data_IF_696352299477
#
_entry.id   IF_696352299477
#
_cell.length_a   1.000
_cell.length_b   1.000
_cell.length_c   1.000
_cell.angle_alpha   90.00
_cell.angle_beta   90.00
_cell.angle_gamma   90.00
#
_symmetry.space_group_name_H-M   'P 1'
#
loop_
_entity.id
_entity.type
_entity.pdbx_description
1 polymer ?
#
# COMPACT_ATOMS: atom_id res chain seq x y z
N UNK A 1 5.21 -11.91 32.21
CA UNK A 1 6.77 -11.47 30.97
C UNK A 1 6.40 -11.74 30.39
N UNK A 2 4.48 -12.00 29.83
CA UNK A 2 4.39 -12.89 28.48
C UNK A 2 4.23 -11.10 27.55
N UNK A 3 3.18 -9.87 28.19
CA UNK A 3 2.80 -8.92 27.97
C UNK A 3 4.12 -8.06 27.40
N UNK A 4 5.37 -8.47 27.62
CA UNK A 4 6.67 -7.23 27.34
C UNK A 4 6.88 -7.43 25.60
N UNK A 5 6.84 -8.81 25.27
CA UNK A 5 7.56 -9.57 24.01
C UNK A 5 6.51 -8.86 23.19
N UNK A 6 4.74 -9.40 23.46
CA UNK A 6 3.73 -8.68 22.74
C UNK A 6 3.89 -7.28 22.11
N UNK A 7 3.99 -6.67 23.05
CA UNK A 7 4.19 -5.03 22.73
C UNK A 7 4.95 -5.05 21.58
N UNK A 8 6.61 -5.37 22.10
CA UNK A 8 7.20 -4.91 21.18
C UNK A 8 7.33 -5.39 19.55
N UNK A 9 6.74 -6.67 19.74
CA UNK A 9 6.36 -7.08 18.15
C UNK A 9 5.52 -6.44 17.14
N UNK A 10 4.32 -5.72 18.21
CA UNK A 10 3.43 -5.01 17.68
C UNK A 10 3.62 -3.42 16.97
N UNK A 11 4.41 -2.81 17.83
CA UNK A 11 5.11 -2.01 17.40
C UNK A 11 6.50 -2.17 16.45
N UNK A 12 7.10 -3.30 16.06
CA UNK A 12 8.00 -3.10 15.30
C UNK A 12 7.24 -3.80 13.68
N UNK A 13 5.86 -4.43 13.74
CA UNK A 13 5.31 -4.57 12.64
C UNK A 13 4.90 -3.06 11.89
N UNK A 14 4.14 -2.41 13.02
CA UNK A 14 4.10 -1.08 12.48
C UNK A 14 4.94 -0.38 12.17
N UNK A 15 5.97 -0.60 12.37
CA UNK A 15 7.42 0.52 12.32
C UNK A 15 7.95 -0.02 10.81
N UNK A 16 7.57 -1.34 10.29
CA UNK A 16 7.39 -1.95 9.20
C UNK A 16 6.53 -1.47 8.02
N UNK A 17 5.23 -1.54 8.36
CA UNK A 17 3.89 -0.68 7.95
C UNK A 17 4.60 0.48 7.71
N UNK A 18 5.07 1.57 8.18
CA UNK A 18 5.15 2.96 8.10
C UNK A 18 6.59 2.86 7.10
N UNK A 19 7.64 2.05 6.98
CA UNK A 19 8.99 1.86 6.54
C UNK A 19 7.86 1.79 5.32
N UNK A 20 7.65 0.82 4.35
CA UNK A 20 6.75 0.56 3.60
C UNK A 20 5.51 1.58 2.86
N UNK A 21 4.75 2.43 3.37
CA UNK A 21 4.33 3.36 2.94
C UNK A 21 5.18 4.55 2.81
N UNK A 22 5.86 4.98 3.47
CA UNK A 22 7.01 6.32 3.26
C UNK A 22 7.77 5.35 1.97
N UNK A 23 8.07 3.93 2.13
CA UNK A 23 9.00 3.73 0.71
C UNK A 23 7.58 4.22 -0.77
N UNK A 24 6.79 3.77 -0.39
CA UNK A 24 5.78 3.24 -1.47
C UNK A 24 5.62 5.41 -2.20
N UNK A 25 5.37 6.00 -0.91
CA UNK A 25 5.19 7.60 -1.25
C UNK A 25 6.36 7.75 -2.16
N UNK A 26 7.60 7.75 -1.63
CA UNK A 26 8.76 8.03 -2.37
C UNK A 26 8.53 7.78 -3.57
N UNK A 27 8.53 6.31 -4.00
CA UNK A 27 7.98 5.82 -5.44
C UNK A 27 7.71 6.54 -6.10
N UNK A 28 6.55 6.17 -5.70
CA UNK A 28 5.43 7.35 -6.40
C UNK A 28 5.45 8.93 -6.62
N UNK A 29 5.89 9.53 -5.88
CA UNK A 29 6.57 10.64 -6.20
C UNK A 29 8.19 10.90 -7.16
N UNK A 30 8.29 9.69 -6.89
CA UNK A 30 9.61 9.72 -8.10
C UNK A 30 9.21 9.34 -9.35
N UNK A 31 7.94 8.62 -9.58
CA UNK A 31 7.05 8.27 -10.84
C UNK A 31 6.31 9.45 -11.25
N UNK A 32 5.54 10.85 -10.37
CA UNK A 32 5.18 11.45 -10.82
C UNK A 32 6.29 12.49 -11.25
N UNK A 33 7.64 12.49 -11.11
CA UNK A 33 8.51 13.39 -11.72
C UNK A 33 8.93 12.95 -13.42
N UNK A 34 8.73 11.45 -13.62
CA UNK A 34 9.18 11.02 -14.47
C UNK A 34 7.84 11.06 -15.63
N UNK A 35 6.51 10.61 -15.31
CA UNK A 35 5.33 10.39 -15.95
C UNK A 35 4.78 11.68 -15.53
N UNK A 36 5.00 12.96 -15.95
CA UNK A 36 3.93 14.19 -15.48
C UNK A 36 2.85 14.45 -16.77
N UNK A 37 2.96 13.65 -17.60
CA UNK A 37 1.81 13.65 -18.94
C UNK A 37 1.66 12.64 -19.73
N UNK A 38 0.30 12.22 -19.81
CA UNK A 38 -0.40 13.32 -19.68
C UNK A 38 -1.66 13.48 -18.20
N UNK A 39 -1.80 14.67 -18.10
CA UNK A 39 -2.36 15.30 -16.83
C UNK A 39 -2.91 14.07 -16.36
N UNK A 40 -3.68 13.04 -16.61
CA UNK A 40 -4.40 11.93 -15.94
C UNK A 40 -3.24 10.88 -15.18
N UNK A 41 -1.98 11.13 -15.81
CA UNK A 41 -0.94 10.19 -15.35
C UNK A 41 -0.45 10.66 -14.19
N UNK A 42 -0.51 12.18 -14.59
CA UNK A 42 0.02 12.97 -13.42
C UNK A 42 -0.61 13.29 -12.03
N UNK A 43 -1.97 13.30 -12.09
CA UNK A 43 -3.22 12.68 -11.38
C UNK A 43 -2.92 11.28 -10.80
N UNK A 44 -3.09 10.40 -11.23
CA UNK A 44 -3.22 9.23 -10.41
C UNK A 44 -1.38 9.07 -10.09
N UNK A 45 -0.30 9.46 -10.47
CA UNK A 45 0.41 9.39 -9.52
C UNK A 45 1.14 10.12 -7.88
N UNK A 46 -0.20 11.39 -8.33
CA UNK A 46 -0.17 12.14 -7.13
C UNK A 46 -0.99 11.64 -6.18
N UNK A 47 -2.28 10.70 -6.59
CA UNK A 47 -2.99 10.30 -5.79
C UNK A 47 -2.69 9.23 -4.69
N UNK A 48 -1.82 8.56 -5.39
CA UNK A 48 -0.95 7.34 -5.02
C UNK A 48 -0.28 7.52 -4.03
N UNK A 49 0.64 8.75 -4.41
CA UNK A 49 1.32 9.70 -3.16
C UNK A 49 0.55 10.06 -2.02
N UNK A 50 -0.20 10.59 -2.64
CA UNK A 50 -1.05 11.18 -0.97
C UNK A 50 -1.64 10.09 -0.32
N UNK A 51 -2.05 8.88 -0.62
CA UNK A 51 -2.97 7.84 -0.11
C UNK A 51 -1.68 7.19 0.89
N UNK A 52 -0.65 7.09 0.21
CA UNK A 52 0.74 6.31 0.55
C UNK A 52 0.90 7.17 2.14
N UNK A 53 1.27 8.94 1.74
CA UNK A 53 1.38 9.27 2.70
C UNK A 53 0.58 9.84 4.28
N UNK A 54 -1.04 9.59 3.70
CA UNK A 54 -2.19 9.78 4.54
C UNK A 54 -1.88 7.98 5.41
N UNK A 55 -1.54 7.01 5.00
CA UNK A 55 -1.53 5.65 5.63
C UNK A 55 -0.33 5.60 6.23
N UNK A 56 1.04 6.42 6.08
CA UNK A 56 2.03 6.59 7.12
C UNK A 56 1.48 7.23 8.30
N UNK A 57 0.59 8.09 8.24
CA UNK A 57 0.54 9.31 8.99
C UNK A 57 -0.36 8.51 10.38
N UNK A 58 -1.54 7.88 9.38
CA UNK A 58 -2.30 7.26 10.33
C UNK A 58 -1.81 5.55 11.36
N UNK A 59 -0.76 5.22 10.43
CA UNK A 59 -0.10 4.28 10.83
C UNK A 59 1.00 4.34 12.31
N UNK A 60 1.49 5.49 11.97
CA UNK A 60 2.53 6.35 12.88
C UNK A 60 1.63 6.70 14.19
N UNK A 61 0.16 7.34 14.09
CA UNK A 61 -0.64 8.06 15.22
C UNK A 61 -1.21 6.50 15.58
N UNK A 62 -1.21 5.11 15.29
CA UNK A 62 -1.59 4.12 15.93
C UNK A 62 -0.52 3.54 16.77
N UNK A 63 0.70 3.35 15.86
CA UNK A 63 1.95 3.08 16.59
C UNK A 63 2.22 3.46 17.91
N UNK A 64 2.21 5.43 18.15
CA UNK A 64 2.14 5.92 19.13
C UNK A 64 0.90 5.78 20.30
N UNK A 65 -0.03 5.01 20.05
CA UNK A 65 -1.33 4.85 20.85
C UNK A 65 -0.89 3.71 21.50
N UNK A 66 -0.03 2.69 20.53
CA UNK A 66 0.25 1.45 21.11
C UNK A 66 1.22 1.47 22.21
N UNK A 67 2.35 2.46 21.73
CA UNK A 67 3.55 2.52 22.35
C UNK A 67 3.19 3.20 24.27
N UNK A 68 1.99 3.78 24.01
CA UNK A 68 2.03 4.21 25.45
C UNK A 68 0.31 2.97 26.04
N UNK A 69 -0.12 2.94 25.03
CA UNK A 69 -1.15 1.72 26.00
C UNK A 69 -1.38 0.59 25.13
N UNK A 70 -0.54 -0.83 25.17
CA UNK A 70 -0.92 -1.68 24.37
C UNK A 70 -2.32 -2.10 23.92
N UNK A 71 -2.82 -1.99 25.25
CA UNK A 71 -4.42 -2.69 24.81
C UNK A 71 -5.04 -2.03 23.58
N UNK A 72 -5.05 -0.96 23.23
CA UNK A 72 -5.42 -0.19 22.17
C UNK A 72 -5.58 -0.59 21.21
N UNK A 73 -4.70 -1.62 20.77
CA UNK A 73 -4.98 -2.25 19.51
C UNK A 73 -4.99 -4.27 20.03
N UNK A 74 -5.85 -4.80 19.30
CA UNK A 74 -6.32 -6.59 20.00
C UNK A 74 -5.97 -6.66 18.30
N UNK A 75 -4.45 -7.14 17.78
CA UNK A 75 -4.53 -7.78 16.64
C UNK A 75 -3.74 -8.97 16.78
N UNK A 76 -4.00 -10.41 16.33
CA UNK A 76 -3.51 -11.16 15.91
C UNK A 76 -2.28 -11.35 15.01
N UNK A 77 -0.87 -11.14 15.46
CA UNK A 77 -0.52 -11.33 13.87
C UNK A 77 -0.12 -12.98 14.07
N UNK A 78 0.27 -12.87 12.57
CA UNK A 78 0.57 -14.62 11.86
C UNK A 78 1.85 -14.23 11.82
N UNK A 79 3.00 -15.33 11.22
CA UNK A 79 4.09 -15.42 11.00
C UNK A 79 4.15 -14.78 9.59
N UNK A 80 3.13 -15.46 8.71
CA UNK A 80 2.56 -14.86 7.48
C UNK A 80 2.85 -13.20 7.28
N UNK A 81 2.55 -12.43 8.44
CA UNK A 81 2.24 -10.93 7.75
C UNK A 81 3.59 -10.62 8.00
N UNK A 82 4.29 -10.92 8.83
CA UNK A 82 6.00 -10.50 8.71
C UNK A 82 7.04 -11.04 7.72
N UNK A 83 6.08 -12.19 7.09
CA UNK A 83 6.81 -12.41 5.71
C UNK A 83 6.60 -11.68 4.71
N UNK A 84 5.44 -11.52 4.40
CA UNK A 84 4.27 -10.93 3.31
C UNK A 84 5.02 -9.23 3.36
N UNK A 85 5.01 -8.84 4.42
CA UNK A 85 5.67 -7.41 4.90
C UNK A 85 7.28 -7.22 4.48
N UNK A 86 8.37 -7.91 5.06
CA UNK A 86 8.92 -8.57 4.71
C UNK A 86 9.73 -8.10 3.04
N UNK A 87 8.77 -9.34 2.24
CA UNK A 87 8.77 -8.88 0.99
C UNK A 87 8.15 -8.08 0.09
N UNK A 88 7.66 -7.37 0.60
CA UNK A 88 6.51 -6.41 0.32
C UNK A 88 7.65 -4.56 0.36
N UNK A 89 8.30 -5.02 1.33
CA UNK A 89 9.32 -3.66 1.64
C UNK A 89 10.65 -3.78 0.62
N UNK A 90 11.02 -5.18 0.60
CA UNK A 90 12.29 -5.88 -0.51
C UNK A 90 11.70 -5.58 -2.08
N UNK A 91 10.01 -5.79 -2.63
CA UNK A 91 9.89 -5.26 -3.59
C UNK A 91 10.17 -3.81 -4.26
N UNK A 92 9.00 -2.92 -3.18
CA UNK A 92 9.39 -1.42 -3.29
C UNK A 92 10.83 -0.82 -3.55
N UNK A 93 11.57 -1.30 -2.42
CA UNK A 93 12.75 -1.07 -2.52
C UNK A 93 13.73 -0.98 -3.61
N UNK A 94 13.20 -2.49 -4.35
CA UNK A 94 13.73 -2.69 -5.61
C UNK A 94 13.00 -2.01 -6.91
N UNK A 95 12.01 -1.46 -6.73
CA UNK A 95 10.99 -0.55 -7.96
C UNK A 95 11.48 0.85 -7.65
N UNK A 96 12.02 1.38 -6.66
CA UNK A 96 12.74 2.81 -6.32
C UNK A 96 13.93 2.37 -7.26
N UNK A 97 14.84 1.63 -6.96
CA UNK A 97 16.27 1.39 -7.70
C UNK A 97 15.98 1.40 -9.47
N UNK A 98 15.25 1.06 -9.67
CA UNK A 98 14.82 0.62 -10.68
C UNK A 98 14.17 1.94 -11.60
N UNK A 99 13.25 2.67 -10.74
CA UNK A 99 13.06 3.89 -11.20
C UNK A 99 13.91 4.88 -11.67
N UNK A 100 14.84 4.90 -10.33
CA UNK A 100 15.91 5.79 -10.04
C UNK A 100 17.54 5.72 -11.22
N UNK A 101 17.06 4.59 -11.69
CA UNK A 101 17.97 4.00 -12.82
C UNK A 101 17.75 4.71 -14.35
N UNK A 102 16.56 5.30 -13.66
CA UNK A 102 15.95 5.83 -15.50
C UNK A 102 15.29 4.65 -16.20
N UNK A 103 15.41 3.49 -16.51
CA UNK A 103 14.97 2.29 -17.10
C UNK A 103 13.85 2.07 -17.05
N UNK A 104 12.85 2.79 -17.28
CA UNK A 104 11.20 2.35 -17.17
C UNK A 104 10.24 3.02 -17.96
N UNK A 105 9.25 2.28 -18.72
CA UNK A 105 8.42 2.89 -19.23
C UNK A 105 7.14 3.11 -18.93
N UNK A 106 5.96 3.57 -18.93
CA UNK A 106 4.78 4.23 -18.50
C UNK A 106 3.83 2.89 -18.07
N UNK A 107 3.99 1.66 -18.78
CA UNK A 107 3.60 0.56 -18.78
C UNK A 107 4.30 0.09 -17.61
N UNK A 108 5.67 -0.20 -17.66
CA UNK A 108 6.55 -0.40 -16.65
C UNK A 108 6.08 0.11 -14.99
N UNK A 109 5.82 1.52 -15.18
CA UNK A 109 5.13 1.83 -13.97
C UNK A 109 3.99 1.53 -13.74
N UNK A 110 2.87 1.38 -14.45
CA UNK A 110 1.31 0.99 -14.01
C UNK A 110 2.08 -0.32 -13.54
N UNK A 111 2.57 -1.18 -14.39
CA UNK A 111 2.10 -2.46 -13.78
C UNK A 111 3.32 -2.95 -12.29
N UNK A 112 3.94 -1.80 -11.67
CA UNK A 112 4.68 -1.90 -10.80
C UNK A 112 3.19 -1.29 -9.61
N UNK A 113 2.44 -0.50 -10.05
CA UNK A 113 1.38 -0.22 -9.11
C UNK A 113 0.59 -0.87 -9.17
N UNK A 114 0.11 -1.50 -10.32
CA UNK A 114 -0.83 -3.13 -10.00
C UNK A 114 -0.46 -3.99 -8.90
N UNK A 115 0.78 -3.82 -9.32
CA UNK A 115 1.75 -5.21 -8.47
C UNK A 115 1.26 -5.25 -6.87
N UNK A 116 2.20 -3.81 -6.57
CA UNK A 116 1.75 -3.37 -5.17
C UNK A 116 0.59 -2.97 -4.34
N UNK A 117 -0.49 -2.59 -5.23
CA UNK A 117 -1.76 -2.61 -5.18
C UNK A 117 -2.71 -4.37 -4.78
N UNK A 118 -1.99 -5.68 -5.38
CA UNK A 118 -2.36 -6.89 -5.06
C UNK A 118 -1.66 -7.57 -4.29
N UNK A 119 -0.41 -7.11 -3.74
CA UNK A 119 0.51 -7.54 -2.41
C UNK A 119 -0.10 -8.18 -1.25
N UNK A 120 -1.89 -7.91 -0.89
CA UNK A 120 -2.81 -8.05 -0.32
C UNK A 120 -2.46 -7.88 0.76
N UNK A 121 -1.31 -6.64 1.58
CA UNK A 121 -1.15 -5.94 2.08
C UNK A 121 -2.24 -5.11 2.86
N UNK A 122 -3.54 -4.57 2.22
CA UNK A 122 -4.40 -4.19 2.77
C UNK A 122 -5.08 -4.81 3.18
N UNK A 123 -5.49 -6.22 3.22
CA UNK A 123 -6.04 -6.88 4.52
C UNK A 123 -5.48 -6.64 5.64
N UNK A 124 -4.39 -6.34 5.72
CA UNK A 124 -3.50 -6.55 6.73
C UNK A 124 -3.75 -4.92 7.41
N UNK A 125 -3.84 -4.05 6.68
CA UNK A 125 -3.96 -2.70 6.76
C UNK A 125 -5.69 -2.97 7.85
N UNK A 126 -6.36 -2.90 6.94
CA UNK A 126 -8.02 -3.11 7.41
C UNK A 126 -8.19 -3.77 8.91
N UNK A 127 -7.29 -5.11 8.69
CA UNK A 127 -7.33 -5.65 10.28
C UNK A 127 -6.60 -4.69 11.26
N UNK A 128 -5.37 -3.76 11.02
CA UNK A 128 -4.86 -3.04 12.18
C UNK A 128 -6.27 -1.98 12.13
N UNK A 129 -6.88 -1.15 11.56
CA UNK A 129 -7.38 -0.16 11.65
C UNK A 129 -8.57 -0.55 12.30
N UNK A 130 -9.34 -2.17 12.14
CA UNK A 130 -10.66 -2.25 12.72
C UNK A 130 -10.31 -2.81 13.92
N UNK A 131 -8.68 -2.94 14.32
CA UNK A 131 -8.45 -3.83 15.36
C UNK A 131 -8.09 -2.78 16.55
N UNK A 132 -8.20 -1.37 15.89
CA UNK A 132 -7.74 -0.73 17.32
C UNK A 132 -9.26 -0.19 17.85
N UNK A 133 -8.57 0.42 19.08
CA UNK A 133 -9.97 1.31 19.78
C UNK A 133 -10.91 1.96 18.56
N UNK A 134 -11.86 2.16 19.07
CA UNK A 134 -13.28 2.73 17.86
C UNK A 134 -12.76 4.30 17.69
N UNK A 135 -12.43 4.57 19.26
CA UNK A 135 -12.07 6.55 18.96
C UNK A 135 -10.88 6.74 18.34
N UNK A 136 -9.70 5.73 18.59
CA UNK A 136 -8.27 6.18 17.50
C UNK A 136 -8.43 5.68 16.38
N UNK A 137 -9.02 4.45 16.40
CA UNK A 137 -9.53 3.82 14.62
C UNK A 137 -10.11 5.03 13.97
N UNK A 138 -11.01 5.84 14.58
CA UNK A 138 -11.71 7.03 13.63
C UNK A 138 -11.10 7.91 13.58
N UNK A 139 -10.08 8.57 14.43
CA UNK A 139 -9.43 9.77 14.38
C UNK A 139 -8.15 8.91 13.29
N UNK A 140 -7.37 7.91 13.12
CA UNK A 140 -6.58 7.41 12.44
C UNK A 140 -7.33 7.84 11.16
N UNK A 141 -8.26 7.02 11.06
CA UNK A 141 -9.04 6.77 9.52
C UNK A 141 -9.91 8.18 8.70
N UNK A 142 -10.35 9.17 9.62
CA UNK A 142 -10.80 10.43 9.23
C UNK A 142 -9.90 11.28 7.79
N UNK A 143 -8.99 10.92 7.64
CA UNK A 143 -8.13 11.22 6.40
C UNK A 143 -7.85 10.45 5.71
N UNK A 144 -8.32 9.25 5.48
CA UNK A 144 -7.82 7.95 4.57
C UNK A 144 -9.25 8.07 3.31
N UNK A 145 -9.10 8.23 2.59
CA UNK A 145 -9.91 7.89 0.93
C UNK A 145 -10.32 6.37 1.28
N UNK A 146 -11.58 5.86 1.21
CA UNK A 146 -11.90 4.63 0.87
C UNK A 146 -10.80 4.00 -0.49
N UNK A 147 -10.18 2.76 -0.17
CA UNK A 147 -9.05 2.26 -1.16
C UNK A 147 -9.38 1.83 -2.45
N UNK A 148 -11.02 1.53 -2.51
CA UNK A 148 -11.58 1.26 -3.71
C UNK A 148 -11.62 2.98 -4.83
N UNK A 149 -11.27 3.91 -4.21
CA UNK A 149 -11.16 5.19 -5.49
C UNK A 149 -9.85 4.88 -5.68
N UNK A 150 -8.64 4.26 -5.35
CA UNK A 150 -6.84 4.34 -6.10
C UNK A 150 -7.10 3.38 -6.97
N UNK A 151 -7.86 2.04 -6.50
CA UNK A 151 -8.41 0.84 -7.64
C UNK A 151 -8.74 1.71 -8.93
N UNK A 152 -9.52 2.63 -8.69
CA UNK A 152 -10.66 2.86 -9.66
C UNK A 152 -9.97 3.91 -10.77
N UNK A 153 -9.27 4.87 -9.75
CA UNK A 153 -8.23 5.66 -10.56
C UNK A 153 -7.22 5.01 -11.48
N UNK A 154 -6.28 4.19 -10.92
CA UNK A 154 -5.38 3.10 -11.63
C UNK A 154 -6.13 2.87 -12.96
N UNK A 155 -7.23 1.76 -12.68
CA UNK A 155 -7.91 0.58 -13.90
C UNK A 155 -8.15 1.63 -14.80
N UNK A 156 -8.77 2.90 -15.01
CA UNK A 156 -9.01 4.11 -16.03
C UNK A 156 -7.52 4.63 -16.33
N UNK A 157 -6.75 4.55 -15.54
CA UNK A 157 -5.53 5.45 -16.25
C UNK A 157 -5.23 4.09 -17.46
N UNK A 158 -4.94 2.78 -16.42
CA UNK A 158 -4.48 1.77 -17.74
C UNK A 158 -5.40 1.91 -18.72
N UNK A 159 -6.73 1.59 -18.60
CA UNK A 159 -7.06 1.33 -20.01
C UNK A 159 -7.40 2.99 -20.69
N UNK A 160 -6.90 4.23 -20.38
CA UNK A 160 -6.84 5.35 -21.12
C UNK A 160 -5.14 5.35 -21.70
N UNK A 161 -4.17 5.17 -21.21
CA UNK A 161 -2.84 5.06 -20.85
C UNK A 161 -2.11 4.19 -21.72
N UNK A 162 -2.15 3.26 -21.15
CA UNK A 162 -1.55 1.80 -21.70
C UNK A 162 -2.06 0.97 -23.08
N UNK A 163 -0.99 0.63 -23.58
CA UNK A 163 -0.78 -0.10 -24.89
C UNK A 163 -0.69 -1.71 -24.72
N UNK A 164 -0.22 -2.13 -23.48
CA UNK A 164 0.13 -3.19 -23.12
C UNK A 164 -1.49 -4.17 -22.61
N UNK A 165 -1.21 -5.09 -23.83
CA UNK A 165 -2.45 -5.82 -23.46
C UNK A 165 -2.90 -7.05 -22.46
N UNK A 166 -1.87 -7.62 -22.08
CA UNK A 166 -1.63 -8.37 -21.10
C UNK A 166 -1.89 -7.49 -19.35
N UNK A 167 -1.33 -6.39 -19.40
CA UNK A 167 -1.84 -5.27 -18.61
C UNK A 167 -3.16 -4.93 -18.31
N UNK A 168 -3.75 -4.63 -19.71
CA UNK A 168 -5.30 -4.40 -19.96
C UNK A 168 -6.31 -5.69 -19.13
N UNK A 169 -6.04 -6.75 -19.79
CA UNK A 169 -6.71 -8.30 -19.56
C UNK A 169 -6.56 -8.06 -17.71
N UNK A 170 -5.37 -8.08 -17.34
CA UNK A 170 -5.49 -8.41 -15.98
C UNK A 170 -6.24 -7.22 -15.29
N UNK A 171 -6.37 -5.88 -15.78
CA UNK A 171 -7.13 -4.85 -14.76
C UNK A 171 -8.02 -4.90 -14.94
N UNK A 172 -9.15 -5.34 -16.21
CA UNK A 172 -10.26 -5.61 -16.41
C UNK A 172 -11.07 -7.11 -15.82
N UNK A 173 -10.03 -7.81 -15.50
CA UNK A 173 -10.04 -9.03 -14.58
C UNK A 173 -9.87 -8.58 -12.88
N UNK A 174 -9.23 -8.11 -12.17
CA UNK A 174 -9.44 -7.47 -11.18
C UNK A 174 -10.50 -6.80 -11.03
N UNK A 175 -11.26 -5.59 -12.01
CA UNK A 175 -12.41 -4.91 -11.54
C UNK A 175 -13.46 -6.08 -11.72
N UNK A 176 -13.66 -6.71 -12.69
CA UNK A 176 -14.94 -7.92 -12.49
C UNK A 176 -14.98 -8.63 -11.23
N UNK A 177 -13.80 -9.00 -10.65
CA UNK A 177 -13.92 -9.64 -9.30
C UNK A 177 -14.38 -8.83 -8.00
N UNK A 178 -14.63 -7.56 -8.17
CA UNK A 178 -14.82 -6.79 -6.99
C UNK A 178 -13.51 -6.48 -6.28
N UNK A 179 -12.35 -6.81 -6.53
CA UNK A 179 -11.48 -6.28 -6.12
C UNK A 179 -10.76 -7.16 -4.82
N UNK A 180 -11.44 -8.67 -4.91
CA UNK A 180 -11.16 -8.95 -4.31
C UNK A 180 -10.17 -10.26 -4.71
N UNK A 181 -8.16 -10.18 -4.28
CA UNK A 181 -7.58 -10.43 -4.63
C UNK A 181 -7.61 -11.85 -4.20
N UNK A 182 -7.46 -13.00 -5.50
CA UNK A 182 -7.67 -14.50 -5.30
C UNK A 182 -6.18 -14.87 -5.15
N UNK A 183 -5.63 -14.92 -3.84
CA UNK A 183 -4.27 -15.44 -3.96
C UNK A 183 -4.36 -16.81 -4.53
N UNK A 184 -3.28 -16.71 -5.54
CA UNK A 184 -2.94 -17.35 -6.81
C UNK A 184 -3.05 -17.69 -7.80
N UNK A 185 -1.72 -17.10 -8.46
CA UNK A 185 -0.86 -17.48 -9.57
C UNK A 185 0.24 -16.20 -10.10
N UNK A 186 0.93 -17.16 -9.46
CA UNK A 186 2.58 -16.73 -9.31
C UNK A 186 3.16 -18.44 -9.68
N UNK A 187 2.90 -18.84 -10.75
CA UNK A 187 4.31 -19.82 -11.22
C UNK A 187 4.80 -18.82 -12.79
#
# INVERSE_FOLDING_TARGET
MVYGLVKSQVADLLEVCIQIETARAQLYYDLLRLFSEPAQVRLLWWNLCDEAYRHTAALTFIKGEVELEPEVLKLEFLDEDQDRLDHLLRLVERYKRRVRGGHITLDGALKMAVRLRTCGVENLYDRIFNGVDPIIGEMATRSLRPIQHGWIDLAKTIESCSTDEILLSRVRRLMRGGGRIIQGDDR
#
